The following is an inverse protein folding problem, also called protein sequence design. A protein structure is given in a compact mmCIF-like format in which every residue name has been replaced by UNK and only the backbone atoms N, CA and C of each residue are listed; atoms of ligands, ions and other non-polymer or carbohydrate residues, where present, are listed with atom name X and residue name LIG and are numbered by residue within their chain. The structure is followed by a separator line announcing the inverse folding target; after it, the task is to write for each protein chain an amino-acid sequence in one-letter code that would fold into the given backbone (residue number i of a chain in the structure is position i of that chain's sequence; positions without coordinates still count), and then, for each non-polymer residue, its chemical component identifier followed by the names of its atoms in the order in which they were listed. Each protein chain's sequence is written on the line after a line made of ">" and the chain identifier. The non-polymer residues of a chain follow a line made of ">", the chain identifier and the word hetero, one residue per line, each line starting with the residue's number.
data_IF_549165152411
#
_entry.id   IF_549165152411
#
_cell.length_a   1.000
_cell.length_b   1.000
_cell.length_c   1.000
_cell.angle_alpha   90.00
_cell.angle_beta   90.00
_cell.angle_gamma   90.00
#
_symmetry.space_group_name_H-M   'P 1'
#
loop_
_entity.id
_entity.type
_entity.pdbx_description
1 polymer ?
#
# COMPACT_ATOMS: atom_id res chain seq x y z
N UNK A 1 -6.07 -6.00 -23.32
CA UNK A 1 -6.71 -6.45 -21.78
C UNK A 1 -5.60 -6.26 -21.20
N UNK A 2 -5.23 -5.77 -19.79
CA UNK A 2 -3.90 -5.80 -19.25
C UNK A 2 -3.88 -6.86 -18.48
N UNK A 3 -3.35 -7.85 -18.30
CA UNK A 3 -2.99 -9.35 -17.53
C UNK A 3 -3.26 -8.95 -15.77
N UNK A 4 -4.30 -8.82 -15.52
CA UNK A 4 -4.86 -9.14 -14.27
C UNK A 4 -3.69 -9.64 -13.33
N UNK A 5 -3.20 -9.29 -12.20
CA UNK A 5 -1.99 -9.76 -11.42
C UNK A 5 -2.87 -10.69 -10.58
N UNK A 6 -2.63 -11.97 -10.52
CA UNK A 6 -3.27 -12.91 -9.49
C UNK A 6 -3.59 -11.80 -8.16
N UNK A 7 -4.67 -12.09 -7.73
CA UNK A 7 -4.59 -11.68 -5.68
C UNK A 7 -3.37 -12.32 -4.91
N UNK A 8 -2.79 -13.62 -4.99
CA UNK A 8 -1.97 -14.51 -4.23
C UNK A 8 -0.46 -13.61 -4.76
N UNK A 9 -0.32 -12.94 -6.10
CA UNK A 9 1.43 -12.34 -6.31
C UNK A 9 0.97 -10.99 -5.75
N UNK A 10 -0.70 -10.38 -5.42
CA UNK A 10 -0.33 -9.01 -4.79
C UNK A 10 0.09 -9.33 -3.64
N UNK A 11 -0.53 -10.32 -2.63
CA UNK A 11 -0.10 -10.52 -0.95
C UNK A 11 1.55 -10.52 -0.97
N UNK A 12 2.10 -11.59 -2.11
CA UNK A 12 3.80 -11.84 -2.23
C UNK A 12 3.93 -10.73 -1.64
N UNK A 13 3.93 -9.87 -2.70
CA UNK A 13 4.45 -8.37 -3.27
C UNK A 13 4.56 -7.82 -2.22
N UNK A 14 3.14 -7.54 -1.56
CA UNK A 14 3.01 -5.98 -0.52
C UNK A 14 3.82 -7.00 0.79
N UNK A 15 3.96 -8.38 1.21
CA UNK A 15 4.55 -8.57 1.99
C UNK A 15 5.92 -8.72 2.28
N UNK A 16 6.54 -8.76 0.86
CA UNK A 16 8.32 -8.58 0.13
C UNK A 16 8.49 -7.37 0.52
N UNK A 17 7.48 -6.65 -0.11
CA UNK A 17 7.84 -4.98 0.18
C UNK A 17 7.41 -4.46 1.88
N UNK A 18 7.03 -4.98 2.53
CA UNK A 18 6.90 -4.66 3.77
C UNK A 18 7.61 -5.09 4.50
N UNK A 19 8.30 -6.17 4.34
CA UNK A 19 9.62 -6.64 5.15
C UNK A 19 11.24 -5.92 4.48
N UNK A 20 10.81 -5.20 3.36
CA UNK A 20 11.51 -3.67 3.45
C UNK A 20 12.64 -4.30 2.35
N UNK A 21 12.00 -5.55 1.81
CA UNK A 21 13.14 -6.24 -0.06
C UNK A 21 12.86 -5.21 -1.27
N UNK A 22 14.12 -4.95 -1.76
CA UNK A 22 14.35 -4.04 -3.06
C UNK A 22 13.93 -4.80 -3.94
N UNK A 23 12.64 -3.80 -5.00
CA UNK A 23 12.09 -4.45 -5.67
C UNK A 23 12.35 -5.21 -6.82
N UNK A 24 13.79 -5.31 -6.98
CA UNK A 24 14.65 -6.20 -7.74
C UNK A 24 14.57 -7.44 -7.79
N UNK A 25 15.04 -7.84 -6.29
CA UNK A 25 14.75 -9.23 -5.06
C UNK A 25 13.00 -9.70 -5.78
N UNK A 26 12.48 -8.32 -4.96
CA UNK A 26 10.65 -8.99 -5.62
C UNK A 26 10.30 -9.64 -6.91
N UNK A 27 10.75 -8.98 -7.89
CA UNK A 27 10.82 -8.87 -9.17
C UNK A 27 11.20 -10.88 -9.30
N UNK A 28 12.44 -11.28 -8.84
CA UNK A 28 12.30 -12.69 -9.03
C UNK A 28 11.96 -13.44 -8.39
N UNK A 29 11.61 -13.22 -7.17
CA UNK A 29 10.94 -14.06 -6.31
C UNK A 29 9.45 -14.14 -6.42
N UNK A 30 8.86 -13.35 -7.05
CA UNK A 30 7.61 -13.81 -7.78
C UNK A 30 7.12 -13.65 -9.25
N UNK A 31 8.73 -13.48 -10.23
CA UNK A 31 8.46 -13.62 -11.47
C UNK A 31 7.62 -12.91 -11.64
N UNK A 32 6.98 -11.81 -11.26
CA UNK A 32 6.61 -10.59 -11.83
C UNK A 32 7.62 -9.65 -12.72
N UNK A 33 6.98 -9.06 -14.11
CA UNK A 33 8.12 -7.52 -14.00
C UNK A 33 7.82 -6.46 -13.39
N UNK A 34 8.95 -5.51 -13.35
CA UNK A 34 9.05 -4.41 -12.85
C UNK A 34 7.72 -3.35 -12.36
N UNK A 35 7.15 -3.53 -14.03
CA UNK A 35 6.40 -2.59 -13.98
C UNK A 35 5.19 -2.78 -12.96
N UNK A 36 4.70 -4.66 -13.27
CA UNK A 36 3.75 -5.01 -12.03
C UNK A 36 3.91 -4.58 -10.74
N UNK A 37 5.59 -5.17 -10.39
CA UNK A 37 5.74 -4.69 -9.18
C UNK A 37 5.75 -3.32 -8.43
N UNK A 38 5.73 -2.16 -9.39
CA UNK A 38 6.03 -1.08 -9.06
C UNK A 38 4.54 -0.39 -8.98
N UNK A 39 3.47 -0.67 -9.30
CA UNK A 39 1.88 -0.42 -9.66
C UNK A 39 1.86 -0.86 -8.42
N UNK A 40 1.94 -2.39 -8.04
CA UNK A 40 1.11 -2.90 -6.57
C UNK A 40 1.83 -1.94 -5.68
N UNK A 41 3.19 -1.58 -5.37
CA UNK A 41 4.21 -0.91 -4.68
C UNK A 41 3.52 0.22 -4.21
N UNK A 42 3.00 1.40 -5.21
CA UNK A 42 2.61 2.70 -5.34
C UNK A 42 0.79 2.35 -4.96
N UNK A 43 0.04 1.57 -5.08
CA UNK A 43 -1.11 1.06 -4.58
C UNK A 43 -0.79 1.30 -2.85
N UNK A 44 0.02 0.42 -2.47
CA UNK A 44 -0.01 0.18 -1.19
C UNK A 44 0.49 1.27 -0.89
N UNK A 45 1.40 2.40 -0.96
CA UNK A 45 2.15 3.93 -0.50
C UNK A 45 0.85 4.75 -0.59
N UNK A 46 -0.14 4.96 -1.82
CA UNK A 46 -1.69 5.33 -1.59
C UNK A 46 -2.09 5.17 -0.77
N UNK A 47 -2.64 3.95 -0.41
CA UNK A 47 -3.20 3.45 0.91
C UNK A 47 -2.61 3.63 2.22
N UNK A 48 -1.08 3.64 2.31
CA UNK A 48 -0.85 4.29 3.63
C UNK A 48 -1.02 5.81 3.81
N UNK A 49 -1.15 6.39 2.58
CA UNK A 49 -1.22 7.97 2.61
C UNK A 49 -2.58 8.61 2.96
N UNK A 50 -3.14 7.70 2.27
CA UNK A 50 -5.01 7.48 3.02
C UNK A 50 -5.78 7.98 4.27
N UNK A 51 -4.69 6.60 4.65
CA UNK A 51 -5.36 6.25 5.81
C UNK A 51 -4.69 7.03 6.71
N UNK A 52 -4.01 7.91 6.85
CA UNK A 52 -2.77 8.74 7.56
C UNK A 52 -4.19 10.12 7.31
N UNK A 53 -3.99 10.43 6.35
CA UNK A 53 -4.66 11.39 6.26
C UNK A 53 -6.41 11.58 6.87
N UNK A 54 -7.29 10.08 6.88
CA UNK A 54 -7.75 10.15 7.61
C UNK A 54 -7.65 9.54 8.57
N UNK A 55 -6.95 9.41 9.04
CA UNK A 55 -6.71 9.44 10.81
C UNK A 55 -6.66 10.39 11.41
N UNK A 56 -5.80 11.23 10.73
CA UNK A 56 -6.17 13.13 10.95
C UNK A 56 -6.68 13.72 11.19
N UNK A 57 -7.86 13.27 9.99
CA UNK A 57 -8.92 14.09 10.00
C UNK A 57 -9.67 13.85 11.10
N UNK A 58 -10.16 12.06 11.80
CA UNK A 58 -10.82 11.72 12.54
C UNK A 58 -10.75 12.37 13.93
N UNK A 59 -9.07 12.44 14.06
CA UNK A 59 -8.96 12.73 15.34
C UNK A 59 -9.28 14.37 15.82
N UNK A 60 -8.81 15.38 14.51
CA UNK A 60 -9.22 16.55 14.71
C UNK A 60 -10.65 16.41 14.80
N UNK A 61 -11.38 16.17 14.32
CA UNK A 61 -12.99 16.21 14.55
C UNK A 61 -13.62 15.61 15.95
N UNK A 62 -12.66 14.56 16.44
CA UNK A 62 -12.96 14.36 17.83
C UNK A 62 -12.94 15.19 18.61
N UNK A 63 -11.33 16.21 18.53
CA UNK A 63 -10.96 17.25 19.31
C UNK A 63 -11.77 18.38 19.55
N UNK A 64 -12.16 18.82 17.99
CA UNK A 64 -13.40 19.39 18.40
C UNK A 64 -14.28 19.31 19.01
N UNK A 65 -14.93 18.27 19.37
CA UNK A 65 -16.29 18.08 19.82
C UNK A 65 -16.16 18.05 21.21
N UNK A 66 -15.08 17.43 21.59
CA UNK A 66 -14.41 17.55 23.08
C UNK A 66 -14.49 18.84 23.59
N UNK A 67 -14.15 20.03 22.72
CA UNK A 67 -13.97 21.64 23.17
C UNK A 67 -15.48 22.27 23.19
N UNK A 68 -16.75 21.46 22.72
CA UNK A 68 -18.48 22.20 22.91
C UNK A 68 -18.93 21.90 23.87
N UNK A 69 -18.20 21.09 24.68
CA UNK A 69 -19.02 20.68 26.38
C UNK A 69 -18.41 21.43 27.43
#
# INVERSE_FOLDING_TARGET
>A
MAPRVPVEDRKLITRLFLEGLPQRVICQRTGRSKTAVSRIIRAIRNLADQRSRNTSRTNSLLRQLSQTT
#
